data_IF_995694983467
#
_entry.id   IF_995694983467
#
_cell.length_a   1.000
_cell.length_b   1.000
_cell.length_c   1.000
_cell.angle_alpha   90.00
_cell.angle_beta   90.00
_cell.angle_gamma   90.00
#
_symmetry.space_group_name_H-M   'P 1'
#
loop_
_entity.id
_entity.type
_entity.pdbx_description
1 polymer ?
#
# COMPACT_ATOMS: atom_id res chain seq x y z
N UNK A 1 -4.31 87.22 36.08
CA UNK A 1 -4.59 85.87 36.06
C UNK A 1 -5.29 85.36 34.99
N UNK A 2 -4.48 84.76 33.40
CA UNK A 2 -5.60 84.69 32.37
C UNK A 2 -4.60 83.16 31.47
N UNK A 3 -3.77 83.01 32.15
CA UNK A 3 -2.91 82.14 31.70
C UNK A 3 -3.10 80.27 31.35
N UNK A 4 -3.84 79.70 32.51
CA UNK A 4 -3.87 78.54 33.18
C UNK A 4 -5.07 78.03 32.46
N UNK A 5 -5.83 78.68 31.79
CA UNK A 5 -6.88 77.83 30.84
C UNK A 5 -6.74 76.82 29.66
N UNK A 6 -5.11 77.67 29.14
CA UNK A 6 -4.71 77.12 27.92
C UNK A 6 -3.62 75.94 27.96
N UNK A 7 -3.60 75.72 29.42
CA UNK A 7 -2.85 74.27 30.17
C UNK A 7 -3.73 72.86 30.17
N UNK A 8 -5.10 73.42 30.40
CA UNK A 8 -5.69 72.31 30.98
C UNK A 8 -6.21 71.80 29.46
N UNK A 9 -7.02 72.03 28.49
CA UNK A 9 -7.34 71.84 26.99
C UNK A 9 -5.92 71.21 26.45
N UNK A 10 -4.76 71.38 26.51
CA UNK A 10 -3.74 71.10 26.02
C UNK A 10 -3.43 69.71 26.05
N UNK A 11 -3.18 69.62 27.47
CA UNK A 11 -3.08 68.16 28.33
C UNK A 11 -4.25 67.17 28.04
N UNK A 12 -5.75 68.08 28.09
CA UNK A 12 -6.52 66.61 27.37
C UNK A 12 -6.29 66.13 26.07
N UNK A 13 -6.19 67.25 25.60
CA UNK A 13 -6.02 66.57 24.00
C UNK A 13 -4.74 65.94 24.02
N UNK A 14 -3.44 66.34 24.54
CA UNK A 14 -2.18 64.92 24.81
C UNK A 14 -2.78 63.86 25.02
N UNK A 15 -3.27 63.82 25.87
CA UNK A 15 -4.10 62.78 26.75
C UNK A 15 -4.62 61.80 25.54
N UNK A 16 -5.32 62.05 25.28
CA UNK A 16 -6.05 61.63 23.91
C UNK A 16 -5.53 61.09 22.48
N UNK A 17 -5.26 61.95 21.99
CA UNK A 17 -3.30 61.95 20.98
C UNK A 17 -2.69 60.28 21.40
N UNK A 18 -2.42 60.67 22.49
CA UNK A 18 -1.48 59.10 23.25
C UNK A 18 -2.72 57.82 22.76
N UNK A 19 -3.61 57.84 23.64
CA UNK A 19 -4.89 56.98 23.36
C UNK A 19 -4.83 56.43 22.41
N UNK A 20 -5.14 57.14 20.97
CA UNK A 20 -5.30 57.11 19.56
C UNK A 20 -3.97 56.43 18.92
N UNK A 21 -3.00 56.99 19.21
CA UNK A 21 -1.50 56.22 18.68
C UNK A 21 -1.58 54.80 19.18
N UNK A 22 -1.49 54.64 20.96
CA UNK A 22 -1.73 53.64 21.22
C UNK A 22 -2.68 52.49 20.40
N UNK A 23 -4.05 53.04 20.49
CA UNK A 23 -4.95 51.86 19.58
C UNK A 23 -4.47 51.66 18.38
N UNK A 24 -4.10 53.01 18.13
CA UNK A 24 -3.28 52.17 16.31
C UNK A 24 -2.41 52.13 16.00
N UNK A 25 -0.99 51.78 16.82
CA UNK A 25 0.03 50.74 17.00
C UNK A 25 -0.45 49.27 17.41
N UNK A 26 -1.45 49.28 18.58
CA UNK A 26 -1.94 47.90 18.93
C UNK A 26 -3.27 47.48 17.63
N UNK A 27 -3.79 47.75 16.89
CA UNK A 27 -4.40 47.87 15.89
C UNK A 27 -3.16 46.97 14.90
N UNK A 28 -1.77 47.85 14.46
CA UNK A 28 -1.22 47.59 13.42
C UNK A 28 -0.49 46.33 14.25
N UNK A 29 0.25 46.07 15.53
CA UNK A 29 0.53 44.94 15.38
C UNK A 29 -0.13 43.56 15.67
N UNK A 30 -1.74 43.86 15.54
CA UNK A 30 -2.68 42.93 15.38
C UNK A 30 -2.77 42.26 13.89
N UNK A 31 -2.67 43.26 13.24
CA UNK A 31 -3.00 42.93 11.65
C UNK A 31 -1.79 42.53 11.46
N UNK A 32 -0.45 43.03 11.63
CA UNK A 32 0.79 41.98 10.98
C UNK A 32 0.91 40.58 11.33
N UNK A 33 0.34 40.47 13.39
CA UNK A 33 0.26 39.49 13.62
C UNK A 33 -0.52 38.40 12.53
N UNK A 34 -1.50 38.63 12.79
CA UNK A 34 -2.44 37.41 11.28
C UNK A 34 -1.96 37.60 10.65
N UNK A 35 -1.50 38.20 9.62
CA UNK A 35 -0.64 38.61 8.06
C UNK A 35 0.33 37.54 8.18
N UNK A 36 1.37 37.32 9.09
CA UNK A 36 2.63 36.77 9.47
C UNK A 36 1.61 35.26 9.56
N UNK A 37 0.67 35.11 10.49
CA UNK A 37 0.13 33.59 11.16
C UNK A 37 -0.52 33.02 9.61
N UNK A 38 -1.23 33.68 8.69
CA UNK A 38 -2.14 32.85 7.83
C UNK A 38 -0.78 32.49 6.54
N UNK A 39 0.20 33.77 6.52
CA UNK A 39 1.53 33.32 5.36
C UNK A 39 1.68 32.07 5.38
N UNK A 40 2.10 32.21 7.12
CA UNK A 40 3.23 31.14 7.53
C UNK A 40 2.02 29.71 7.60
N UNK A 41 1.06 29.95 7.38
CA UNK A 41 0.11 28.87 7.46
C UNK A 41 -0.51 28.18 5.76
N UNK A 42 -0.45 29.25 4.72
CA UNK A 42 -0.26 28.88 3.73
C UNK A 42 0.84 28.28 3.03
N UNK A 43 2.11 28.99 3.65
CA UNK A 43 3.05 27.97 3.14
C UNK A 43 4.04 26.31 3.92
N UNK A 44 2.72 26.46 4.97
CA UNK A 44 2.84 25.18 5.36
C UNK A 44 1.87 24.07 4.82
N UNK A 45 0.62 24.83 4.16
CA UNK A 45 -0.73 23.85 3.72
C UNK A 45 0.25 23.65 2.43
N UNK A 46 1.06 24.22 1.59
CA UNK A 46 1.13 24.64 0.38
C UNK A 46 2.18 23.19 0.84
N UNK A 47 3.24 22.99 1.39
CA UNK A 47 4.34 21.55 1.79
C UNK A 47 3.62 21.01 1.42
N UNK A 48 2.33 20.77 2.40
CA UNK A 48 1.85 19.39 2.78
C UNK A 48 1.25 18.95 1.69
N UNK A 49 0.70 19.86 1.08
CA UNK A 49 -0.37 19.43 -0.65
C UNK A 49 0.61 18.76 -1.33
N UNK A 50 1.54 19.31 -1.60
CA UNK A 50 2.82 19.32 -2.37
C UNK A 50 3.34 17.56 -2.10
N UNK A 51 3.99 17.39 -0.57
CA UNK A 51 4.24 16.04 -0.54
C UNK A 51 3.33 15.53 -0.31
N UNK A 52 2.30 15.47 -0.34
CA UNK A 52 0.53 14.04 -0.69
C UNK A 52 0.65 14.25 -2.01
N UNK A 53 1.10 15.00 -2.92
CA UNK A 53 0.63 14.84 -4.41
C UNK A 53 1.87 13.92 -4.55
N UNK A 54 2.76 14.27 -4.44
CA UNK A 54 4.44 13.80 -4.97
C UNK A 54 4.16 12.24 -4.36
N UNK A 55 3.53 11.83 -2.89
CA UNK A 55 3.48 10.54 -2.60
C UNK A 55 2.45 9.69 -3.26
N UNK A 56 1.32 10.38 -3.91
CA UNK A 56 0.23 9.91 -4.46
C UNK A 56 0.75 9.60 -5.65
N UNK A 57 1.41 10.26 -6.47
CA UNK A 57 2.43 9.84 -7.78
C UNK A 57 3.23 9.02 -7.67
N UNK A 58 3.41 8.72 -6.41
CA UNK A 58 4.78 8.18 -6.47
C UNK A 58 4.14 6.55 -6.31
N UNK A 59 2.93 6.57 -5.39
CA UNK A 59 2.16 5.12 -5.28
C UNK A 59 1.12 5.05 -6.53
N UNK A 60 0.66 5.69 -6.75
CA UNK A 60 0.37 5.17 -8.14
C UNK A 60 0.87 4.90 -9.46
N UNK A 61 2.36 5.16 -9.89
CA UNK A 61 3.50 4.35 -10.44
C UNK A 61 3.84 3.01 -9.67
N UNK A 62 3.79 2.42 -8.32
CA UNK A 62 3.81 1.36 -8.25
C UNK A 62 2.87 0.75 -8.19
N UNK A 63 1.87 1.36 -8.04
CA UNK A 63 0.68 0.33 -8.26
C UNK A 63 0.49 0.03 -10.27
N UNK A 64 0.46 0.78 -10.96
CA UNK A 64 0.68 0.45 -12.02
C UNK A 64 1.91 -0.27 -12.72
N UNK A 65 2.99 -0.12 -12.11
CA UNK A 65 3.90 -1.06 -12.29
C UNK A 65 3.82 -2.88 -12.23
N UNK A 66 2.93 -2.45 -11.15
CA UNK A 66 2.91 -3.79 -10.32
C UNK A 66 1.63 -4.49 -11.11
N UNK A 67 0.33 -3.88 -11.51
CA UNK A 67 -0.43 -4.08 -12.11
C UNK A 67 -0.20 -5.14 -13.68
N UNK A 68 1.10 -4.26 -14.41
CA UNK A 68 1.51 -4.85 -15.49
C UNK A 68 2.04 -6.18 -15.11
N UNK A 69 2.63 -6.58 -14.31
CA UNK A 69 3.65 -7.70 -13.62
C UNK A 69 2.64 -8.34 -13.11
N UNK A 70 1.33 -8.06 -12.25
CA UNK A 70 0.58 -9.03 -11.93
C UNK A 70 -0.15 -9.82 -12.86
N UNK A 71 -0.83 -8.93 -13.95
CA UNK A 71 -2.18 -8.98 -15.19
C UNK A 71 -0.86 -10.42 -15.74
N UNK A 72 0.25 -10.15 -15.91
CA UNK A 72 1.28 -11.16 -16.61
C UNK A 72 1.20 -12.81 -15.76
N UNK A 73 1.23 -12.31 -14.65
CA UNK A 73 1.25 -13.15 -13.55
C UNK A 73 0.15 -14.29 -13.62
N UNK A 74 -1.07 -13.75 -13.23
CA UNK A 74 -2.21 -14.01 -13.38
C UNK A 74 -2.84 -14.97 -14.46
N UNK A 75 -2.37 -14.14 -15.74
CA UNK A 75 -2.98 -14.93 -17.07
C UNK A 75 -2.32 -15.92 -17.19
N UNK A 76 -0.69 -16.34 -16.96
CA UNK A 76 -0.09 -17.48 -16.41
C UNK A 76 -0.24 -18.26 -15.49
N UNK A 77 -0.70 -18.27 -14.68
CA UNK A 77 -1.39 -18.87 -13.18
C UNK A 77 -2.50 -19.49 -13.59
N UNK A 78 -3.33 -18.55 -14.30
CA UNK A 78 -4.83 -18.98 -14.94
C UNK A 78 -4.69 -20.30 -16.04
N UNK A 79 -3.81 -19.96 -16.79
CA UNK A 79 -3.68 -21.19 -17.92
C UNK A 79 -3.15 -22.14 -17.35
N UNK A 80 -2.37 -22.17 -16.96
CA UNK A 80 -1.40 -23.44 -16.10
C UNK A 80 -2.31 -23.90 -14.77
N UNK A 81 -3.15 -23.35 -14.54
CA UNK A 81 -4.46 -24.04 -13.27
C UNK A 81 -5.28 -24.77 -14.47
N UNK A 82 -5.97 -24.36 -15.43
CA UNK A 82 -6.86 -24.79 -16.22
C UNK A 82 -6.26 -26.09 -16.84
N UNK A 83 -5.15 -25.68 -17.42
CA UNK A 83 -3.96 -27.24 -18.23
C UNK A 83 -3.70 -27.99 -17.66
N UNK A 84 -4.03 -28.48 -16.48
CA UNK A 84 -3.57 -29.24 -15.38
C UNK A 84 -2.42 -30.94 -15.83
N UNK A 85 -2.72 -31.12 -16.89
CA UNK A 85 -1.72 -32.02 -17.30
C UNK A 85 -1.21 -32.07 -18.61
N UNK A 86 -1.54 -30.89 -19.68
CA UNK A 86 -1.26 -31.20 -20.83
C UNK A 86 0.16 -30.18 -21.07
N UNK A 87 0.95 -29.27 -19.76
CA UNK A 87 1.94 -28.54 -19.98
C UNK A 87 3.14 -29.53 -18.98
N UNK A 88 3.02 -30.14 -18.10
CA UNK A 88 3.89 -31.39 -18.00
C UNK A 88 4.86 -32.25 -18.38
N UNK A 89 3.83 -32.80 -19.51
CA UNK A 89 4.76 -33.75 -20.26
C UNK A 89 6.14 -33.30 -21.28
N UNK A 90 6.40 -32.42 -21.06
CA UNK A 90 7.68 -32.01 -21.74
C UNK A 90 9.17 -31.58 -20.77
N UNK A 91 8.62 -31.38 -19.43
CA UNK A 91 9.66 -30.89 -18.70
C UNK A 91 10.10 -31.86 -17.80
N UNK A 92 11.10 -32.65 -17.58
CA UNK A 92 11.81 -33.51 -17.21
C UNK A 92 12.95 -33.30 -15.78
N UNK A 93 12.27 -32.11 -15.32
CA UNK A 93 12.94 -32.00 -13.87
C UNK A 93 12.14 -31.83 -12.84
N UNK A 94 12.99 -32.51 -11.49
CA UNK A 94 12.50 -32.43 -10.42
C UNK A 94 11.97 -31.62 -9.51
N UNK A 95 11.31 -30.66 -9.99
CA UNK A 95 11.06 -29.49 -9.26
C UNK A 95 10.24 -29.37 -8.22
N UNK A 96 10.42 -29.47 -6.80
CA UNK A 96 10.09 -29.64 -5.73
C UNK A 96 8.81 -28.42 -6.23
N UNK A 97 7.77 -28.95 -5.83
CA UNK A 97 6.24 -28.25 -5.48
C UNK A 97 6.45 -27.47 -3.93
N UNK A 98 6.43 -26.34 -4.32
CA UNK A 98 6.04 -25.39 -2.92
C UNK A 98 5.27 -26.14 -2.00
N UNK A 99 5.87 -26.07 -0.42
CA UNK A 99 5.53 -26.51 0.52
C UNK A 99 4.07 -25.61 0.86
N UNK A 100 2.49 -25.89 1.00
CA UNK A 100 1.72 -25.16 1.00
C UNK A 100 1.28 -24.74 2.88
N UNK A 101 0.69 -23.85 3.09
CA UNK A 101 1.14 -22.92 4.68
C UNK A 101 -0.61 -22.51 4.43
N UNK A 102 -0.71 -23.27 5.89
CA UNK A 102 -2.00 -22.70 6.12
C UNK A 102 -2.27 -21.34 6.55
N UNK A 103 -3.60 -19.95 5.73
CA UNK A 103 -3.72 -19.20 6.63
C UNK A 103 -3.98 -19.37 7.96
N UNK A 104 -4.86 -20.03 8.49
CA UNK A 104 -5.75 -20.48 9.70
C UNK A 104 -5.05 -21.70 10.25
N UNK A 105 -5.24 -21.70 11.29
CA UNK A 105 -5.32 -23.18 12.35
C UNK A 105 -5.59 -24.10 11.97
N UNK A 106 -6.75 -23.71 11.00
CA UNK A 106 -7.89 -25.22 10.88
C UNK A 106 -7.71 -24.98 9.76
N UNK A 107 -7.58 -25.09 9.02
CA UNK A 107 -7.04 -24.96 7.13
C UNK A 107 -6.16 -26.34 6.74
N UNK A 108 -7.39 -27.41 6.44
CA UNK A 108 -6.52 -28.69 5.44
C UNK A 108 -5.81 -28.28 4.18
N UNK A 109 -4.75 -28.34 4.28
CA UNK A 109 -3.65 -28.02 2.95
C UNK A 109 -3.46 -29.36 2.63
N UNK A 110 -3.89 -30.34 3.08
CA UNK A 110 -3.02 -31.93 2.43
C UNK A 110 -4.27 -32.08 1.15
N UNK A 111 -5.32 -31.83 1.23
CA UNK A 111 -6.29 -32.12 -0.16
C UNK A 111 -6.35 -30.98 -1.20
N UNK A 112 -5.50 -30.14 -1.18
CA UNK A 112 -4.98 -29.10 -2.00
C UNK A 112 -4.03 -29.07 -2.89
N UNK A 113 -2.51 -30.16 -1.94
CA UNK A 113 -1.46 -31.06 -3.09
C UNK A 113 -1.81 -31.57 -3.77
N UNK A 114 -3.02 -32.65 -3.82
CA UNK A 114 -3.21 -33.52 -4.37
C UNK A 114 -4.06 -33.47 -6.07
N UNK A 115 -5.09 -32.10 -5.79
CA UNK A 115 -5.89 -31.48 -6.87
C UNK A 115 -4.95 -31.11 -7.90
N UNK A 116 -3.71 -30.21 -7.19
CA UNK A 116 -3.30 -28.90 -7.99
C UNK A 116 -1.64 -29.57 -8.43
N UNK A 117 -1.70 -30.73 -7.85
CA UNK A 117 -0.10 -31.26 -8.06
C UNK A 117 0.32 -30.61 -9.38
N UNK A 118 -0.72 -31.19 -10.20
CA UNK A 118 0.65 -30.49 -11.69
C UNK A 118 0.63 -29.59 -12.69
N UNK A 119 -0.65 -28.78 -12.49
CA UNK A 119 -0.63 -27.93 -12.34
C UNK A 119 0.38 -26.57 -11.79
N UNK A 120 0.32 -27.07 -10.39
CA UNK A 120 1.13 -25.86 -9.68
C UNK A 120 3.23 -26.65 -9.48
N UNK A 121 2.95 -27.42 -10.19
CA UNK A 121 4.68 -28.60 -11.05
C UNK A 121 4.67 -27.52 -11.96
N UNK A 122 3.86 -27.03 -12.78
CA UNK A 122 4.24 -26.29 -14.03
C UNK A 122 4.20 -24.72 -13.92
N UNK A 123 3.34 -24.34 -12.37
CA UNK A 123 3.00 -23.01 -12.35
C UNK A 123 4.58 -22.72 -11.90
N UNK A 124 4.93 -23.51 -10.90
CA UNK A 124 6.59 -23.58 -9.62
C UNK A 124 7.83 -23.52 -10.79
N UNK A 125 7.84 -24.03 -11.82
CA UNK A 125 8.74 -23.95 -13.13
C UNK A 125 8.45 -22.72 -13.53
N UNK A 126 7.56 -22.31 -14.20
CA UNK A 126 7.45 -20.99 -14.60
C UNK A 126 7.69 -19.50 -13.65
N UNK A 127 7.38 -19.81 -12.26
CA UNK A 127 7.48 -19.00 -11.53
C UNK A 127 9.26 -18.67 -10.91
N UNK A 128 9.60 -19.94 -10.95
CA UNK A 128 11.25 -19.90 -11.20
C UNK A 128 12.21 -19.38 -12.06
N UNK A 129 11.46 -19.51 -12.96
CA UNK A 129 12.08 -19.25 -14.62
C UNK A 129 11.98 -17.80 -14.47
N UNK A 130 10.58 -17.64 -14.50
CA UNK A 130 10.43 -15.83 -14.13
C UNK A 130 10.84 -14.91 -13.53
N UNK A 131 11.37 -15.45 -12.10
CA UNK A 131 12.27 -14.98 -11.25
C UNK A 131 13.68 -15.02 -11.16
N UNK A 132 14.21 -15.80 -12.01
CA UNK A 132 15.61 -15.81 -12.47
C UNK A 132 15.94 -14.97 -13.37
N UNK A 133 14.89 -14.74 -13.97
CA UNK A 133 15.28 -13.67 -15.53
C UNK A 133 15.31 -12.31 -15.11
N UNK A 134 13.47 -12.27 -14.18
CA UNK A 134 13.31 -10.60 -14.24
C UNK A 134 12.88 -10.26 -13.00
N UNK A 135 13.23 -10.89 -11.36
CA UNK A 135 12.70 -9.85 -10.54
C UNK A 135 13.99 -8.98 -10.00
N UNK A 136 14.95 -9.26 -10.51
CA UNK A 136 16.00 -8.18 -9.83
C UNK A 136 15.61 -6.75 -11.17
N UNK A 137 15.22 -7.00 -12.14
CA UNK A 137 14.30 -5.53 -12.57
C UNK A 137 12.94 -5.06 -11.85
N UNK A 138 12.45 -5.69 -10.78
CA UNK A 138 11.37 -5.32 -10.55
C UNK A 138 11.01 -5.50 -8.89
N UNK A 139 11.97 -5.56 -7.87
CA UNK A 139 12.37 -5.76 -6.57
C UNK A 139 11.35 -6.46 -5.79
N UNK A 140 10.63 -7.77 -6.29
CA UNK A 140 10.09 -8.40 -6.00
C UNK A 140 10.52 -9.00 -4.90
N UNK A 141 10.25 -9.58 -3.45
CA UNK A 141 10.29 -10.38 -2.63
C UNK A 141 9.79 -11.35 -2.87
N UNK A 142 8.82 -11.80 -3.08
CA UNK A 142 7.57 -12.85 -2.87
C UNK A 142 6.81 -12.95 -4.06
N UNK A 143 6.50 -14.08 -4.35
CA UNK A 143 5.13 -14.48 -5.11
C UNK A 143 4.71 -15.83 -4.10
N UNK A 144 3.32 -15.51 -4.28
CA UNK A 144 2.38 -16.68 -3.04
C UNK A 144 1.22 -16.58 -4.54
N UNK A 145 0.57 -17.94 -3.84
CA UNK A 145 -0.68 -18.06 -4.39
C UNK A 145 -1.79 -18.54 -3.48
N UNK A 146 -3.14 -18.73 -3.03
CA UNK A 146 -3.89 -18.44 -1.97
C UNK A 146 -4.85 -19.33 -2.56
N UNK A 147 -5.26 -20.70 -2.34
CA UNK A 147 -6.46 -20.95 -2.65
C UNK A 147 -8.07 -20.28 -1.92
N UNK A 148 -9.03 -20.43 -2.84
CA UNK A 148 -10.00 -19.65 -2.49
C UNK A 148 -10.79 -20.38 -1.34
N UNK A 149 -11.34 -21.90 -1.32
CA UNK A 149 -11.90 -22.73 -0.79
C UNK A 149 -11.08 -23.02 0.32
N UNK A 150 -10.70 -23.82 0.68
CA UNK A 150 -9.52 -24.11 1.76
C UNK A 150 -7.92 -23.17 2.32
N UNK A 151 -8.22 -22.01 1.80
CA UNK A 151 -7.32 -20.70 2.35
C UNK A 151 -6.32 -21.49 2.77
N UNK A 152 -5.78 -22.39 1.60
CA UNK A 152 -3.92 -22.39 1.51
C UNK A 152 -3.12 -21.50 0.81
N UNK A 153 -1.78 -21.11 1.32
CA UNK A 153 -0.83 -20.59 0.60
C UNK A 153 0.55 -21.20 -0.01
N UNK A 154 -0.02 -20.88 -1.07
CA UNK A 154 1.62 -22.07 -1.64
C UNK A 154 2.47 -20.90 -1.99
N UNK A 155 3.62 -20.86 -1.20
CA UNK A 155 5.09 -20.32 -1.80
C UNK A 155 5.70 -20.56 -3.00
N UNK A 156 6.12 -19.27 -3.36
CA UNK A 156 6.64 -19.23 -4.83
C UNK A 156 8.51 -18.82 -4.43
N UNK A 157 8.50 -18.14 -3.59
CA UNK A 157 8.99 -17.39 -2.97
C UNK A 157 10.88 -16.98 -3.49
N UNK A 158 11.67 -16.56 -2.99
CA UNK A 158 13.12 -15.95 -3.96
C UNK A 158 14.03 -16.20 -2.43
N UNK A 159 13.55 -15.92 -1.18
CA UNK A 159 14.17 -15.39 -0.58
C UNK A 159 13.26 -15.94 1.23
N UNK A 160 13.46 -16.33 2.53
CA UNK A 160 12.81 -16.93 3.47
C UNK A 160 13.20 -15.12 4.09
N UNK A 161 11.94 -14.52 4.61
CA UNK A 161 12.23 -13.55 5.02
C UNK A 161 11.38 -13.96 6.69
N UNK A 162 12.05 -14.92 7.91
CA UNK A 162 11.71 -15.46 8.65
C UNK A 162 11.20 -14.15 9.97
N UNK A 163 11.33 -13.21 9.86
CA UNK A 163 10.81 -12.26 10.54
C UNK A 163 9.69 -11.75 11.06
N UNK A 164 9.11 -11.68 9.83
CA UNK A 164 7.86 -10.91 9.85
C UNK A 164 6.25 -11.84 9.42
N UNK A 165 6.79 -13.20 9.29
CA UNK A 165 5.69 -14.13 8.98
C UNK A 165 4.21 -13.71 9.49
N UNK A 166 4.05 -14.02 10.41
CA UNK A 166 2.86 -14.04 11.92
C UNK A 166 1.83 -12.68 11.36
N UNK A 167 3.13 -11.40 11.49
CA UNK A 167 2.13 -10.48 11.61
C UNK A 167 1.37 -9.99 9.96
N UNK A 168 2.63 -10.31 9.16
CA UNK A 168 2.15 -10.23 6.98
C UNK A 168 0.72 -11.13 7.68
N UNK A 169 1.07 -12.17 8.05
CA UNK A 169 0.11 -13.83 7.41
C UNK A 169 -1.24 -12.75 8.45
N UNK A 170 -1.12 -12.33 9.48
CA UNK A 170 -2.44 -11.86 10.07
C UNK A 170 -3.34 -10.41 9.36
N UNK A 171 -2.06 -9.68 8.63
CA UNK A 171 -2.77 -8.84 7.92
C UNK A 171 -3.17 -9.32 6.63
N UNK A 172 -2.82 -10.13 5.98
CA UNK A 172 -3.05 -11.07 4.75
C UNK A 172 -4.44 -11.00 4.91
N UNK A 173 -4.68 -12.40 6.16
CA UNK A 173 -5.99 -12.60 7.39
C UNK A 173 -6.83 -11.74 6.71
N UNK A 174 -6.87 -10.74 7.63
CA UNK A 174 -7.37 -9.81 7.73
C UNK A 174 -8.50 -8.70 5.95
N UNK A 175 -7.08 -8.80 5.06
CA UNK A 175 -7.70 -7.90 4.24
C UNK A 175 -8.15 -9.23 2.89
N UNK A 176 -8.01 -10.56 3.27
CA UNK A 176 -9.09 -11.69 2.29
C UNK A 176 -10.43 -11.73 2.85
N UNK A 177 -10.65 -11.78 4.26
CA UNK A 177 -12.04 -11.51 4.86
C UNK A 177 -12.53 -10.21 4.33
N UNK A 178 -11.56 -8.87 4.21
CA UNK A 178 -12.61 -7.63 4.18
C UNK A 178 -13.07 -7.78 2.49
N UNK A 179 -11.78 -8.46 1.51
CA UNK A 179 -12.62 -8.79 0.24
C UNK A 179 -13.51 -9.78 -0.09
N UNK A 180 -13.89 -10.58 0.99
CA UNK A 180 -14.93 -11.79 0.67
C UNK A 180 -16.05 -11.46 1.26
N UNK A 181 -16.15 -10.41 2.34
CA UNK A 181 -17.42 -9.49 2.64
C UNK A 181 -17.50 -8.68 1.82
N UNK A 182 -16.74 -7.63 0.97
CA UNK A 182 -17.16 -6.85 0.22
C UNK A 182 -18.13 -7.33 -0.81
N UNK A 183 -19.02 -5.91 -1.30
CA UNK A 183 -19.92 -6.13 -1.94
C UNK A 183 -19.51 -6.67 -3.70
N UNK A 184 -20.70 -7.47 -4.28
CA UNK A 184 -20.31 -8.13 -5.92
C UNK A 184 -19.47 -6.86 -6.60
N UNK A 185 -19.99 -5.67 -6.58
CA UNK A 185 -19.21 -5.06 -7.57
C UNK A 185 -17.77 -4.69 -7.18
N UNK A 186 -17.20 -5.23 -5.94
CA UNK A 186 -15.55 -5.05 -5.63
C UNK A 186 -14.81 -6.32 -5.43
N UNK A 187 -15.66 -7.25 -5.07
CA UNK A 187 -14.85 -8.53 -5.15
C UNK A 187 -14.48 -8.51 -6.75
N UNK A 188 -14.55 -7.96 -8.06
CA UNK A 188 -14.19 -8.01 -9.08
C UNK A 188 -12.11 -7.55 -8.98
N UNK A 189 -12.00 -6.70 -7.94
CA UNK A 189 -10.89 -5.88 -8.19
C UNK A 189 -9.47 -6.34 -7.22
N UNK A 190 -8.38 -5.98 -7.72
CA UNK A 190 -7.09 -6.14 -7.02
C UNK A 190 -7.07 -5.69 -6.04
N UNK A 191 -6.40 -6.03 -4.59
CA UNK A 191 -6.42 -5.22 -3.49
C UNK A 191 -5.20 -5.25 -3.06
N UNK A 192 -4.42 -3.84 -2.88
CA UNK A 192 -3.29 -3.30 -2.79
C UNK A 192 -3.40 -2.65 -1.64
N UNK A 193 -2.09 -2.97 -1.03
CA UNK A 193 -1.76 -2.50 0.52
C UNK A 193 -0.38 -2.56 0.87
N UNK A 194 -0.13 -1.50 2.01
CA UNK A 194 1.26 -0.92 2.24
C UNK A 194 1.56 -1.76 3.32
N UNK A 195 2.39 -2.16 4.16
CA UNK A 195 3.10 -2.72 5.15
C UNK A 195 4.13 -1.76 5.89
N UNK A 196 4.34 -1.65 6.88
CA UNK A 196 5.20 -1.11 7.33
C UNK A 196 6.38 -2.26 8.13
N UNK A 197 7.55 -2.00 7.32
CA UNK A 197 8.75 -2.47 8.09
C UNK A 197 9.31 -2.34 9.26
N UNK A 198 10.38 -3.43 9.94
CA UNK A 198 10.62 -3.12 11.67
C UNK A 198 12.06 -1.70 11.63
N UNK A 199 12.23 -1.81 9.83
CA UNK A 199 13.28 -0.34 10.19
C UNK A 199 12.35 0.71 9.63
N UNK A 200 12.90 1.88 9.96
CA UNK A 200 12.57 3.17 9.88
C UNK A 200 12.97 3.45 8.33
N UNK A 201 11.78 3.90 7.47
CA UNK A 201 12.56 4.10 5.84
C UNK A 201 12.26 2.96 4.54
N UNK A 202 11.69 1.61 5.58
CA UNK A 202 12.11 0.58 4.72
C UNK A 202 9.72 0.30 5.28
N UNK A 203 9.43 -0.48 3.74
CA UNK A 203 7.89 -0.64 3.86
C UNK A 203 7.82 -2.63 2.83
N UNK A 204 6.60 -2.94 2.97
CA UNK A 204 6.40 -3.70 2.05
C UNK A 204 4.48 -3.65 1.51
N UNK A 205 4.62 -3.09 -0.15
CA UNK A 205 4.07 -3.41 -1.03
C UNK A 205 3.17 -4.88 -1.26
N UNK A 206 2.18 -4.87 -1.19
CA UNK A 206 1.22 -5.73 -1.31
C UNK A 206 0.49 -5.80 -2.63
N UNK A 207 -0.12 -6.73 -3.61
CA UNK A 207 -0.58 -6.85 -4.96
C UNK A 207 -1.32 -8.07 -4.69
N UNK A 208 -2.46 -8.59 -4.16
CA UNK A 208 -3.48 -9.35 -4.25
C UNK A 208 -4.44 -9.60 -5.96
N UNK A 209 -4.51 -10.46 -6.62
CA UNK A 209 -5.40 -10.47 -7.89
C UNK A 209 -6.19 -11.81 -7.45
N UNK A 210 -7.68 -11.63 -7.74
CA UNK A 210 -8.25 -12.91 -8.14
C UNK A 210 -7.96 -13.72 -9.34
N UNK A 211 -7.94 -14.87 -9.39
CA UNK A 211 -7.89 -15.76 -10.51
C UNK A 211 -9.07 -16.46 -10.54
N UNK A 212 -9.57 -16.08 -11.55
CA UNK A 212 -11.42 -17.02 -12.05
C UNK A 212 -11.16 -18.46 -12.96
N UNK A 213 -11.72 -18.96 -12.78
CA UNK A 213 -11.81 -20.03 -13.85
C UNK A 213 -13.16 -20.84 -14.07
N UNK A 214 -13.47 -20.76 -15.15
CA UNK A 214 -14.55 -21.13 -15.36
C UNK A 214 -16.08 -20.33 -14.51
N UNK A 215 -15.65 -18.73 -14.97
CA UNK A 215 -16.75 -17.64 -13.80
C UNK A 215 -16.39 -18.27 -12.23
N UNK A 216 -16.08 -19.08 -11.88
CA UNK A 216 -15.43 -19.51 -10.31
C UNK A 216 -14.02 -18.51 -9.79
N UNK A 217 -14.07 -17.96 -8.71
CA UNK A 217 -12.72 -17.80 -8.02
C UNK A 217 -11.76 -19.40 -7.53
N UNK A 218 -11.06 -19.42 -8.29
CA UNK A 218 -10.17 -20.48 -7.98
C UNK A 218 -9.37 -20.48 -6.93
N UNK A 219 -8.37 -19.19 -6.86
CA UNK A 219 -7.39 -18.34 -6.27
C UNK A 219 -6.97 -17.51 -6.49
N UNK A 220 -5.79 -16.86 -5.29
CA UNK A 220 -5.33 -15.48 -5.34
C UNK A 220 -4.32 -15.61 -5.44
N UNK A 221 -3.56 -14.44 -6.67
CA UNK A 221 -2.56 -14.49 -6.69
C UNK A 221 -1.87 -13.33 -5.78
N UNK A 222 -0.68 -13.19 -5.23
CA UNK A 222 -0.42 -12.15 -4.54
C UNK A 222 1.19 -12.00 -5.12
N UNK A 223 1.99 -10.92 -4.62
CA UNK A 223 2.85 -10.21 -5.08
C UNK A 223 3.55 -9.48 -3.95
N UNK A 224 4.98 -9.53 -3.46
CA UNK A 224 5.08 -8.56 -2.45
C UNK A 224 6.80 -7.67 -2.80
N UNK A 225 6.43 -6.54 -2.70
CA UNK A 225 7.73 -5.82 -3.32
C UNK A 225 8.56 -5.03 -2.16
N UNK A 226 9.44 -4.87 -2.08
CA UNK A 226 9.52 -4.02 -1.13
C UNK A 226 9.85 -2.38 -1.21
N UNK A 227 9.68 -2.05 -0.45
CA UNK A 227 9.46 -0.35 -0.78
C UNK A 227 10.03 0.52 0.08
N UNK A 228 11.01 1.97 -0.07
CA UNK A 228 12.14 2.62 0.28
C UNK A 228 11.59 4.09 0.88
#
# INVERSE_FOLDING_TARGET
MKYLASFHTTLKVSRYLFRALAVLLWLLIAFVSVFYIVNALHEREAEIHQELNLNADQAQRYIQRTADVIKELKYVAGNRLSAGDAVAQGQNGDIAVPNFEPLYPDSDCSAMSSTWRNSLQSLAWFMRYWRDNFTAAYDLNRIFLIGSDNLCMANFGLRDVPSERDQALKVLHQRIEQYRNAPQNERGNNLFWISQGMRPGVGYFYALTPVYMANRLQAMLGVEQTIR
#
